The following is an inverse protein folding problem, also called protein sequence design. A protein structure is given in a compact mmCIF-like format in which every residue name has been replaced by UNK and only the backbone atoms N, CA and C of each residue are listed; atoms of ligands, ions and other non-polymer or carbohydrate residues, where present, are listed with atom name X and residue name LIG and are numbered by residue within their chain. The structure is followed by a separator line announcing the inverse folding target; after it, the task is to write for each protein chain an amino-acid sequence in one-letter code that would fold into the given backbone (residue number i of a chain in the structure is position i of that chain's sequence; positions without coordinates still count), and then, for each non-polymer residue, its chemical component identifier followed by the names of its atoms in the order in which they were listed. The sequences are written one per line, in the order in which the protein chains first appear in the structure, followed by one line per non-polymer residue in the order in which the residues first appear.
data_IF_170659575235
#
_entry.id   IF_170659575235
#
_cell.length_a   1.000
_cell.length_b   1.000
_cell.length_c   1.000
_cell.angle_alpha   90.00
_cell.angle_beta   90.00
_cell.angle_gamma   90.00
#
_symmetry.space_group_name_H-M   'P 1'
#
loop_
_entity.id
_entity.type
_entity.pdbx_description
1 polymer ?
#
# COMPACT_ATOMS: atom_id res chain seq x y z
N UNK A 1 -13.18 -65.09 -23.70
CA UNK A 1 -12.64 -64.25 -22.88
C UNK A 1 -11.63 -63.08 -22.63
N UNK A 2 -11.63 -62.72 -23.51
CA UNK A 2 -10.80 -61.38 -24.61
C UNK A 2 -11.39 -59.91 -23.85
N UNK A 3 -12.78 -60.65 -24.85
CA UNK A 3 -13.46 -59.33 -24.76
C UNK A 3 -14.16 -58.64 -23.35
N UNK A 4 -14.56 -59.79 -22.23
CA UNK A 4 -14.85 -59.35 -21.08
C UNK A 4 -13.88 -58.70 -20.36
N UNK A 5 -12.20 -59.07 -20.49
CA UNK A 5 -11.25 -58.77 -19.90
C UNK A 5 -10.90 -56.94 -20.53
N UNK A 6 -11.28 -56.50 -21.85
CA UNK A 6 -11.45 -55.46 -22.42
C UNK A 6 -12.84 -54.74 -21.60
N UNK A 7 -13.46 -55.17 -21.08
CA UNK A 7 -14.87 -54.16 -20.79
C UNK A 7 -14.27 -54.16 -19.57
N UNK A 8 -13.86 -54.97 -18.74
CA UNK A 8 -13.36 -55.06 -17.46
C UNK A 8 -12.59 -53.72 -17.02
N UNK A 9 -11.33 -53.52 -18.00
CA UNK A 9 -10.18 -52.71 -17.67
C UNK A 9 -10.59 -51.60 -18.40
N UNK A 10 -11.56 -50.97 -19.47
CA UNK A 10 -12.49 -49.72 -19.77
C UNK A 10 -13.21 -49.32 -18.71
N UNK A 11 -14.52 -50.56 -17.68
CA UNK A 11 -14.77 -49.67 -16.64
C UNK A 11 -14.12 -49.48 -15.08
N UNK A 12 -12.53 -49.62 -15.42
CA UNK A 12 -11.62 -49.60 -14.20
C UNK A 12 -11.23 -48.74 -14.40
N UNK A 13 -10.88 -48.10 -15.92
CA UNK A 13 -10.40 -47.07 -16.37
C UNK A 13 -11.66 -45.86 -16.47
N UNK A 14 -12.75 -46.20 -16.86
CA UNK A 14 -13.54 -45.15 -16.29
C UNK A 14 -13.87 -44.79 -14.72
N UNK A 15 -13.69 -45.62 -13.96
CA UNK A 15 -13.77 -45.40 -12.65
C UNK A 15 -12.67 -44.51 -12.07
N UNK A 16 -11.85 -44.59 -12.57
CA UNK A 16 -10.44 -43.48 -12.39
C UNK A 16 -10.38 -42.40 -12.80
N UNK A 17 -11.71 -42.26 -14.34
CA UNK A 17 -11.61 -41.08 -14.43
C UNK A 17 -12.49 -40.25 -13.93
N UNK A 18 -13.59 -40.99 -13.51
CA UNK A 18 -14.54 -40.43 -12.35
C UNK A 18 -14.19 -40.29 -10.53
N UNK A 19 -13.08 -40.26 -10.49
CA UNK A 19 -12.67 -40.11 -9.22
C UNK A 19 -12.37 -38.29 -9.28
N UNK A 20 -13.07 -37.59 -9.30
CA UNK A 20 -12.91 -36.06 -9.83
C UNK A 20 -12.15 -35.62 -7.95
N UNK A 21 -11.51 -34.90 -8.19
CA UNK A 21 -10.37 -34.74 -6.92
C UNK A 21 -11.68 -34.05 -6.13
N UNK A 22 -11.86 -35.14 -5.11
CA UNK A 22 -12.78 -34.93 -4.03
C UNK A 22 -12.38 -33.74 -3.12
N UNK A 23 -13.56 -32.68 -3.09
CA UNK A 23 -13.33 -31.27 -2.00
C UNK A 23 -12.44 -31.73 -0.69
N UNK A 24 -11.55 -31.67 -0.98
CA UNK A 24 -10.60 -31.77 0.98
C UNK A 24 -11.54 -31.15 1.96
N UNK A 25 -11.50 -31.95 3.28
CA UNK A 25 -12.38 -31.91 4.45
C UNK A 25 -12.35 -30.64 4.60
N UNK A 26 -11.11 -30.00 5.02
CA UNK A 26 -11.23 -28.59 5.38
C UNK A 26 -12.06 -27.68 4.75
N UNK A 27 -12.20 -27.52 3.10
CA UNK A 27 -12.73 -26.79 1.65
C UNK A 27 -13.99 -26.68 2.32
N UNK A 28 -14.11 -28.56 2.44
CA UNK A 28 -16.23 -28.94 3.29
C UNK A 28 -16.43 -28.12 3.97
N UNK A 29 -16.07 -28.17 4.99
CA UNK A 29 -16.14 -27.84 6.54
C UNK A 29 -16.19 -26.25 6.08
N UNK A 30 -15.34 -25.14 5.43
CA UNK A 30 -15.65 -23.84 5.26
C UNK A 30 -16.85 -23.27 4.64
N UNK A 31 -17.16 -24.43 3.59
CA UNK A 31 -18.27 -23.83 2.65
C UNK A 31 -19.83 -24.33 3.48
N UNK A 32 -19.71 -25.12 4.27
CA UNK A 32 -21.23 -25.43 5.23
C UNK A 32 -20.98 -24.76 6.06
N UNK A 33 -20.23 -23.78 6.83
CA UNK A 33 -20.39 -23.44 7.83
C UNK A 33 -21.18 -22.08 8.05
N UNK A 34 -22.19 -21.66 8.68
CA UNK A 34 -23.37 -20.83 8.74
C UNK A 34 -22.89 -19.68 8.19
N UNK A 35 -21.51 -19.01 8.78
CA UNK A 35 -21.13 -17.38 8.25
C UNK A 35 -20.71 -17.17 6.55
N UNK A 36 -20.63 -18.61 5.96
CA UNK A 36 -20.34 -18.46 4.67
C UNK A 36 -21.46 -18.75 4.00
N UNK A 37 -22.96 -18.49 4.21
CA UNK A 37 -24.03 -18.33 3.61
C UNK A 37 -24.05 -16.90 2.83
N UNK A 38 -24.06 -17.22 1.00
CA UNK A 38 -24.33 -15.95 0.76
C UNK A 38 -22.37 -15.68 0.65
N UNK A 39 -21.82 -16.31 1.44
CA UNK A 39 -20.14 -15.27 0.57
C UNK A 39 -19.86 -15.93 -0.57
N UNK A 40 -19.16 -15.29 -1.67
CA UNK A 40 -18.44 -15.59 -2.63
C UNK A 40 -17.27 -15.95 -2.23
N UNK A 41 -16.58 -17.23 -2.77
CA UNK A 41 -15.29 -18.01 -1.97
C UNK A 41 -14.71 -18.27 -3.39
N UNK A 42 -13.38 -18.24 -3.35
CA UNK A 42 -12.97 -18.79 -4.72
C UNK A 42 -11.22 -19.83 -3.46
N UNK A 43 -10.74 -20.99 -4.09
CA UNK A 43 -9.51 -21.01 -3.45
C UNK A 43 -8.72 -21.63 -4.36
N UNK A 44 -7.06 -21.65 -4.62
CA UNK A 44 -5.98 -21.95 -5.36
C UNK A 44 -5.13 -22.44 -4.28
N UNK A 45 -4.65 -23.95 -4.88
CA UNK A 45 -3.80 -24.36 -3.67
C UNK A 45 -2.94 -24.77 -5.10
N UNK A 46 -1.75 -23.92 -4.95
CA UNK A 46 -0.30 -24.27 -5.71
C UNK A 46 1.00 -25.22 -4.85
N UNK A 47 1.57 -26.26 -5.55
CA UNK A 47 2.89 -26.60 -5.01
C UNK A 47 4.01 -25.33 -5.12
N UNK A 48 4.66 -24.88 -4.53
CA UNK A 48 5.77 -23.79 -5.00
C UNK A 48 6.93 -24.37 -5.47
N UNK A 49 7.35 -25.32 -5.63
CA UNK A 49 8.32 -25.92 -5.82
C UNK A 49 8.18 -26.40 -7.20
N UNK A 50 7.29 -26.94 -7.62
CA UNK A 50 6.60 -27.21 -8.98
C UNK A 50 6.01 -26.57 -10.05
N UNK A 51 5.12 -25.68 -8.99
CA UNK A 51 4.41 -24.70 -9.48
C UNK A 51 2.60 -25.38 -10.27
N UNK A 52 2.83 -26.51 -10.02
CA UNK A 52 1.39 -27.11 -9.76
C UNK A 52 0.17 -26.62 -9.12
N UNK A 53 -0.31 -27.20 -9.94
CA UNK A 53 -2.06 -26.71 -8.97
C UNK A 53 -2.24 -27.81 -8.49
N UNK A 54 -2.62 -27.91 -7.01
CA UNK A 54 -2.52 -28.98 -6.31
C UNK A 54 -4.41 -29.44 -5.97
N UNK A 55 -5.04 -28.17 -5.95
CA UNK A 55 -6.09 -28.04 -5.99
C UNK A 55 -6.82 -26.69 -6.42
N UNK A 56 -8.20 -26.78 -6.52
CA UNK A 56 -8.59 -25.48 -7.04
C UNK A 56 -10.43 -25.60 -6.94
N UNK A 57 -10.51 -24.56 -6.40
CA UNK A 57 -12.63 -24.56 -6.40
C UNK A 57 -12.98 -22.77 -6.77
N UNK A 58 -13.95 -22.65 -7.39
CA UNK A 58 -14.43 -21.60 -8.23
C UNK A 58 -13.57 -20.79 -8.69
N UNK A 59 -12.52 -21.05 -9.12
CA UNK A 59 -11.30 -20.34 -9.65
C UNK A 59 -12.07 -19.23 -10.59
N UNK A 60 -12.83 -19.55 -11.50
CA UNK A 60 -13.27 -18.92 -13.03
C UNK A 60 -14.29 -17.19 -12.46
N UNK A 61 -14.71 -17.44 -10.81
CA UNK A 61 -15.42 -16.36 -10.62
C UNK A 61 -14.39 -15.11 -10.29
N UNK A 62 -15.16 -14.09 -10.76
CA UNK A 62 -14.44 -12.59 -10.47
C UNK A 62 -14.66 -12.41 -9.03
N UNK A 63 -13.84 -12.40 -8.38
CA UNK A 63 -13.82 -11.48 -6.74
C UNK A 63 -13.16 -9.78 -7.28
N UNK A 64 -14.04 -9.10 -6.36
CA UNK A 64 -12.72 -7.66 -5.70
C UNK A 64 -11.53 -8.42 -5.23
N UNK A 65 -10.33 -7.84 -5.56
CA UNK A 65 -9.14 -7.88 -5.03
C UNK A 65 -8.98 -7.22 -3.33
N UNK A 66 -9.45 -6.01 -3.04
CA UNK A 66 -9.48 -4.74 -2.28
C UNK A 66 -8.31 -5.02 -2.11
N UNK A 67 -7.93 -4.98 -0.76
CA UNK A 67 -6.67 -4.62 -0.45
C UNK A 67 -5.56 -5.85 -0.42
N UNK A 68 -5.64 -6.46 -1.12
CA UNK A 68 -4.51 -7.89 -1.50
C UNK A 68 -4.31 -7.58 -2.79
N UNK A 69 -4.86 -6.63 -4.01
CA UNK A 69 -4.16 -5.72 -4.83
C UNK A 69 -2.76 -4.91 -4.50
N UNK A 70 -2.58 -4.87 -3.56
CA UNK A 70 -1.26 -4.48 -2.78
C UNK A 70 0.04 -5.26 -3.18
N UNK A 71 -0.69 -6.46 -3.06
CA UNK A 71 0.70 -7.51 -3.17
C UNK A 71 1.21 -7.32 -4.72
N UNK A 72 0.42 -7.04 -5.38
CA UNK A 72 0.70 -6.96 -6.80
C UNK A 72 1.24 -6.18 -7.05
N UNK A 73 1.09 -4.75 -6.46
CA UNK A 73 1.43 -3.45 -6.99
C UNK A 73 3.34 -2.98 -6.48
N UNK A 74 3.17 -4.07 -5.27
CA UNK A 74 4.41 -3.89 -4.44
C UNK A 74 5.32 -5.16 -5.42
N UNK A 75 4.95 -6.06 -5.96
CA UNK A 75 5.71 -7.05 -6.21
C UNK A 75 6.24 -6.60 -7.53
N UNK A 76 5.51 -5.85 -8.19
CA UNK A 76 5.24 -5.34 -9.28
C UNK A 76 6.58 -4.00 -9.17
N UNK A 77 6.29 -2.91 -8.13
CA UNK A 77 7.34 -2.39 -8.21
C UNK A 77 9.07 -2.77 -7.83
N UNK A 78 9.16 -3.73 -6.97
CA UNK A 78 10.05 -4.33 -6.56
C UNK A 78 10.85 -4.82 -7.95
N UNK A 79 10.25 -5.45 -8.68
CA UNK A 79 10.41 -6.18 -9.85
C UNK A 79 10.65 -4.84 -10.95
N UNK A 80 10.13 -3.64 -10.99
CA UNK A 80 10.72 -2.82 -11.62
C UNK A 80 11.78 -1.90 -11.34
N UNK A 81 11.45 -1.40 -10.26
CA UNK A 81 12.38 -0.59 -9.99
C UNK A 81 13.52 -1.36 -8.90
N UNK A 82 13.63 -2.66 -8.21
CA UNK A 82 14.84 -3.26 -8.16
C UNK A 82 14.46 -2.87 -6.23
N UNK A 83 15.59 -3.59 -5.48
CA UNK A 83 15.44 -3.61 -3.68
C UNK A 83 16.27 -1.94 -3.24
N UNK A 84 16.96 -1.53 -4.32
CA UNK A 84 17.85 -0.67 -3.63
C UNK A 84 17.63 0.63 -4.11
N UNK A 85 15.71 0.79 -4.72
CA UNK A 85 14.97 1.75 -5.34
C UNK A 85 15.23 2.75 -3.74
N UNK A 86 15.37 4.26 -4.26
CA UNK A 86 15.25 4.72 -2.72
C UNK A 86 13.91 6.24 -3.37
N UNK A 87 13.17 7.27 -2.58
CA UNK A 87 13.11 8.44 -2.78
C UNK A 87 13.83 9.26 -2.29
N UNK A 88 14.32 9.77 -3.31
CA UNK A 88 15.02 11.22 -2.62
C UNK A 88 13.57 12.36 -2.88
N UNK A 89 14.42 12.85 -1.53
CA UNK A 89 14.05 14.50 -1.05
C UNK A 89 14.99 15.05 -1.51
N UNK A 90 14.96 15.97 -2.11
CA UNK A 90 16.03 17.44 -2.36
C UNK A 90 15.79 18.36 -2.24
N UNK A 91 16.90 19.68 -1.55
CA UNK A 91 16.67 20.56 -1.11
C UNK A 91 17.52 21.29 -2.25
N UNK A 92 16.41 22.44 -2.75
CA UNK A 92 17.45 23.32 -3.91
C UNK A 92 16.95 24.52 -3.48
N UNK A 93 17.58 25.85 -3.67
CA UNK A 93 17.38 27.00 -3.74
C UNK A 93 17.42 28.21 -5.01
N UNK A 94 17.49 29.20 -4.89
CA UNK A 94 17.44 30.05 -5.69
C UNK A 94 18.15 31.61 -5.34
N UNK A 95 18.15 32.23 -6.04
CA UNK A 95 19.19 33.49 -5.28
C UNK A 95 20.44 33.44 -5.11
N UNK A 96 21.14 33.99 -4.05
CA UNK A 96 22.05 34.90 -3.43
C UNK A 96 22.69 34.35 -2.24
N UNK A 97 23.30 33.39 -2.25
CA UNK A 97 24.15 32.75 -0.69
C UNK A 97 24.95 33.92 -0.12
N UNK A 98 24.90 35.05 0.73
CA UNK A 98 25.96 35.75 1.20
C UNK A 98 25.89 35.96 2.85
N UNK A 99 27.18 35.62 3.48
CA UNK A 99 27.32 35.54 5.10
C UNK A 99 25.98 34.75 5.72
N UNK A 100 25.82 33.52 5.47
CA UNK A 100 24.83 32.81 5.62
C UNK A 100 23.51 33.25 5.69
N UNK A 101 22.74 34.23 4.70
CA UNK A 101 21.63 34.51 4.75
C UNK A 101 21.64 34.33 2.93
N UNK A 102 20.32 33.12 2.63
CA UNK A 102 19.74 33.01 1.31
C UNK A 102 19.07 34.17 0.92
N UNK A 103 19.23 34.96 0.23
CA UNK A 103 18.07 36.18 -0.34
C UNK A 103 17.73 35.26 -1.68
N UNK A 104 16.75 34.82 -1.31
CA UNK A 104 15.99 33.90 -2.30
C UNK A 104 15.00 32.90 -1.48
N UNK A 105 14.60 31.82 -2.26
CA UNK A 105 13.71 30.69 -1.91
C UNK A 105 14.46 29.31 -1.62
N UNK A 106 13.82 29.11 -0.86
CA UNK A 106 14.23 27.16 -0.65
C UNK A 106 13.10 26.51 -0.82
N UNK A 107 13.92 25.70 -1.67
CA UNK A 107 12.48 24.31 -2.37
C UNK A 107 13.03 22.77 -1.85
N UNK A 108 11.99 22.43 -1.26
CA UNK A 108 12.03 21.31 -0.94
C UNK A 108 11.29 20.50 -2.03
N UNK A 109 12.23 19.48 -2.59
CA UNK A 109 11.45 18.52 -4.00
C UNK A 109 11.10 17.27 -3.38
N UNK A 110 9.98 16.71 -3.62
CA UNK A 110 9.61 15.59 -3.29
C UNK A 110 9.72 14.51 -4.44
N UNK A 111 9.80 13.44 -3.99
CA UNK A 111 9.55 12.22 -4.96
C UNK A 111 8.55 11.11 -5.04
N UNK A 112 7.63 11.62 -4.12
CA UNK A 112 6.58 9.93 -3.57
C UNK A 112 6.87 9.48 -2.15
N UNK A 113 8.30 9.92 -1.61
CA UNK A 113 8.56 9.36 -0.44
C UNK A 113 7.18 9.12 0.98
N UNK A 114 6.92 8.13 1.03
CA UNK A 114 5.47 8.13 1.90
C UNK A 114 6.74 7.80 3.48
N UNK A 115 7.76 7.64 3.38
CA UNK A 115 8.03 6.91 4.73
C UNK A 115 8.09 8.69 5.73
N UNK A 116 8.47 9.87 5.40
CA UNK A 116 8.69 11.20 5.99
C UNK A 116 7.93 11.39 7.47
N UNK A 117 8.43 10.92 8.39
CA UNK A 117 7.69 10.96 9.61
C UNK A 117 6.65 10.12 9.87
N UNK A 118 6.62 9.30 9.24
CA UNK A 118 5.00 8.37 9.16
C UNK A 118 5.57 7.32 10.55
N UNK A 119 4.65 7.13 11.21
CA UNK A 119 4.01 6.21 12.30
C UNK A 119 4.36 5.12 12.67
N UNK A 120 4.62 4.54 11.10
CA UNK A 120 5.01 3.19 10.84
C UNK A 120 6.54 2.67 11.23
N UNK A 121 7.16 3.82 11.59
CA UNK A 121 8.48 3.54 11.86
C UNK A 121 8.55 4.01 13.15
N UNK A 122 9.84 2.99 14.01
CA UNK A 122 10.07 3.44 15.29
C UNK A 122 10.83 4.93 15.89
N UNK A 123 10.17 5.25 16.76
CA UNK A 123 10.26 6.95 17.48
C UNK A 123 11.93 6.78 17.14
N UNK A 124 12.20 7.79 16.90
CA UNK A 124 13.75 8.16 16.42
C UNK A 124 14.66 7.69 15.58
N UNK A 125 13.91 7.24 14.59
CA UNK A 125 14.43 6.16 13.07
C UNK A 125 14.25 7.27 12.22
N UNK A 126 13.12 7.66 12.45
CA UNK A 126 12.28 9.08 11.06
C UNK A 126 13.19 10.35 11.48
N UNK A 127 14.25 11.34 10.98
CA UNK A 127 15.45 11.77 11.55
C UNK A 127 15.16 12.91 10.34
N UNK A 128 14.06 12.86 9.55
CA UNK A 128 14.49 13.86 7.79
C UNK A 128 14.48 15.56 8.05
N UNK A 129 13.79 16.10 8.98
CA UNK A 129 13.91 17.44 9.47
C UNK A 129 15.38 17.78 10.44
N UNK A 130 15.63 16.86 11.23
CA UNK A 130 17.29 17.22 11.63
C UNK A 130 18.44 16.67 10.61
N UNK A 131 17.65 15.98 9.64
CA UNK A 131 18.70 15.92 8.48
C UNK A 131 18.49 16.72 7.21
N UNK A 132 17.54 17.83 7.19
CA UNK A 132 17.13 18.90 5.72
C UNK A 132 18.06 19.57 6.69
N UNK A 133 18.04 20.25 7.87
CA UNK A 133 18.03 21.41 8.82
C UNK A 133 20.28 20.90 8.80
N UNK A 134 20.68 19.90 8.68
CA UNK A 134 21.84 19.89 9.16
C UNK A 134 22.47 20.05 7.47
N UNK A 135 21.50 19.45 6.44
CA UNK A 135 21.92 19.59 4.95
C UNK A 135 21.86 21.69 4.59
N UNK A 136 21.48 22.06 5.12
CA UNK A 136 20.87 23.52 4.77
C UNK A 136 22.30 24.04 5.85
N UNK A 137 22.13 23.25 7.06
CA UNK A 137 23.69 24.21 7.72
C UNK A 137 24.93 23.70 7.02
N UNK A 138 25.19 22.67 6.41
CA UNK A 138 26.27 22.12 5.72
C UNK A 138 26.54 23.35 4.02
N UNK A 139 25.47 23.54 3.63
CA UNK A 139 25.25 24.26 2.75
C UNK A 139 25.96 26.03 2.92
N UNK A 140 25.65 26.33 4.17
CA UNK A 140 25.91 27.15 4.92
C UNK A 140 24.82 28.81 4.86
N UNK A 141 23.71 27.76 4.80
CA UNK A 141 22.06 28.65 5.34
C UNK A 141 21.99 28.50 6.48
N UNK A 142 21.46 30.03 7.16
CA UNK A 142 21.27 30.29 8.55
C UNK A 142 19.88 30.80 8.91
N UNK A 143 19.38 31.65 7.08
CA UNK A 143 18.32 32.89 7.45
C UNK A 143 18.44 32.40 5.60
N UNK A 144 16.73 32.56 5.59
CA UNK A 144 16.23 32.26 4.09
C UNK A 144 15.09 33.76 4.48
N UNK A 145 15.45 35.23 3.39
CA UNK A 145 14.83 35.96 3.23
C UNK A 145 13.32 36.30 2.07
N UNK A 146 13.50 34.47 1.16
CA UNK A 146 12.26 34.23 0.54
C UNK A 146 11.44 33.42 1.02
N UNK A 147 11.02 32.64 0.48
CA UNK A 147 9.56 31.58 0.85
C UNK A 147 10.62 30.14 1.36
N UNK A 148 9.91 28.68 1.70
CA UNK A 148 10.18 27.75 1.67
C UNK A 148 8.76 26.87 1.13
N UNK A 149 9.28 26.36 0.29
CA UNK A 149 8.46 25.95 -1.27
C UNK A 149 8.30 24.46 -1.46
N UNK A 150 7.07 23.75 -1.23
CA UNK A 150 6.99 22.44 -1.37
C UNK A 150 6.92 22.59 -2.64
N UNK A 151 7.83 21.55 -3.45
CA UNK A 151 7.89 21.04 -5.00
C UNK A 151 7.34 19.88 -5.16
N UNK A 152 6.06 19.60 -5.64
CA UNK A 152 5.39 18.42 -5.23
C UNK A 152 5.17 17.84 -7.29
N UNK A 153 5.87 18.76 -7.97
CA UNK A 153 5.49 18.39 -9.77
C UNK A 153 6.01 17.08 -10.12
N UNK A 154 6.78 16.45 -9.57
CA UNK A 154 6.62 14.83 -10.12
C UNK A 154 5.58 13.79 -10.11
N UNK A 155 4.46 14.22 -9.34
CA UNK A 155 2.94 13.96 -9.94
C UNK A 155 2.26 15.10 -10.13
N UNK A 156 0.63 14.55 -10.54
CA UNK A 156 -0.49 15.60 -10.76
C UNK A 156 -0.65 16.68 -9.23
N UNK A 157 -1.76 16.80 -9.53
CA UNK A 157 -2.86 17.52 -8.31
C UNK A 157 -4.00 16.79 -8.09
N UNK A 158 -4.27 15.25 -8.30
CA UNK A 158 -5.07 14.71 -8.12
C UNK A 158 -4.39 13.43 -7.32
N UNK A 159 -4.08 13.88 -6.21
CA UNK A 159 -3.57 12.79 -4.91
C UNK A 159 -4.44 11.80 -4.60
N UNK A 160 -5.79 12.02 -4.63
CA UNK A 160 -7.01 11.15 -4.07
C UNK A 160 -7.66 11.12 -5.33
N UNK A 161 -8.10 9.74 -5.66
CA UNK A 161 -9.05 9.18 -6.76
C UNK A 161 -10.42 9.55 -6.62
N UNK A 162 -10.88 9.93 -7.45
CA UNK A 162 -12.33 10.47 -7.91
C UNK A 162 -13.41 8.73 -8.09
N UNK A 163 -12.37 7.80 -7.63
CA UNK A 163 -13.39 6.44 -7.73
C UNK A 163 -13.15 6.31 -6.09
N UNK A 164 -12.94 6.36 -5.04
CA UNK A 164 -12.14 6.45 -3.91
C UNK A 164 -13.82 6.53 -3.48
N UNK A 165 -14.38 6.09 -2.66
CA UNK A 165 -15.43 6.14 -1.51
C UNK A 165 -15.34 7.43 -0.61
N UNK A 166 -16.28 8.25 -0.84
CA UNK A 166 -16.39 9.56 0.06
C UNK A 166 -16.13 9.07 2.07
N UNK A 167 -17.03 8.14 1.76
CA UNK A 167 -16.94 7.59 3.30
C UNK A 167 -15.33 7.48 3.84
N UNK A 168 -14.84 6.73 3.27
CA UNK A 168 -13.63 6.56 3.11
C UNK A 168 -12.62 7.46 3.61
N UNK A 169 -13.03 8.73 3.44
CA UNK A 169 -12.20 10.08 3.21
C UNK A 169 -12.17 10.20 5.07
N UNK A 170 -10.58 10.50 4.95
CA UNK A 170 -10.53 11.18 6.49
C UNK A 170 -10.20 10.35 7.35
N UNK A 171 -10.20 8.55 6.91
CA UNK A 171 -9.61 7.59 7.68
C UNK A 171 -8.32 7.49 7.34
N UNK A 172 -7.60 6.93 8.34
CA UNK A 172 -5.96 7.02 8.39
C UNK A 172 -5.36 5.84 7.34
N UNK A 173 -6.19 5.40 6.27
CA UNK A 173 -5.51 4.47 5.10
C UNK A 173 -6.43 5.27 3.31
N UNK A 174 -6.79 6.53 3.80
CA UNK A 174 -7.38 7.11 2.51
C UNK A 174 -6.94 8.64 2.57
N UNK A 175 -5.22 8.89 3.12
CA UNK A 175 -4.56 9.98 2.70
C UNK A 175 -4.35 9.89 1.04
N UNK A 176 -4.37 11.20 0.37
CA UNK A 176 -3.78 10.81 -1.30
C UNK A 176 -2.36 10.35 -0.94
N UNK A 177 -2.05 10.22 -2.40
CA UNK A 177 -0.41 10.32 -2.70
C UNK A 177 -0.37 11.29 -3.44
N UNK A 178 1.22 11.92 -2.76
CA UNK A 178 1.59 13.35 -3.29
C UNK A 178 3.35 13.07 -3.57
N UNK A 179 3.66 14.36 -4.50
CA UNK A 179 5.19 14.60 -4.40
C UNK A 179 5.93 14.20 -2.81
N UNK A 180 5.02 14.94 -1.90
CA UNK A 180 5.70 15.69 -0.52
C UNK A 180 4.20 14.46 0.25
N UNK A 181 5.00 13.57 0.91
CA UNK A 181 3.81 12.85 1.85
C UNK A 181 4.57 13.32 3.47
N UNK A 182 4.55 14.12 4.46
CA UNK A 182 4.83 13.94 5.90
C UNK A 182 4.08 13.52 6.91
N UNK A 183 4.26 12.90 7.58
CA UNK A 183 3.36 11.94 8.68
C UNK A 183 2.12 11.92 8.66
N UNK A 184 2.38 10.93 7.78
CA UNK A 184 1.30 10.30 6.85
C UNK A 184 0.08 10.88 6.22
N UNK A 185 0.39 12.01 6.02
CA UNK A 185 -0.68 12.76 5.18
C UNK A 185 -1.86 13.21 6.61
N UNK A 186 -1.42 13.16 7.83
CA UNK A 186 -2.53 13.27 8.47
C UNK A 186 -1.95 14.43 9.89
N UNK A 187 -3.20 14.71 10.30
CA UNK A 187 -2.80 15.46 11.66
C UNK A 187 -3.54 15.08 13.00
N UNK A 188 -3.17 15.25 13.93
CA UNK A 188 -4.20 15.17 15.14
C UNK A 188 -4.47 16.59 15.62
N UNK A 189 -6.18 16.51 15.66
CA UNK A 189 -6.52 17.59 16.05
C UNK A 189 -6.82 17.42 17.39
N UNK A 190 -6.44 18.45 18.38
CA UNK A 190 -7.29 18.13 19.92
C UNK A 190 -7.49 18.70 20.24
N UNK A 191 -9.14 18.89 20.85
CA UNK A 191 -10.01 19.51 20.84
C UNK A 191 -10.06 19.79 22.57
N UNK A 192 -10.16 20.36 23.41
CA UNK A 192 -10.55 20.84 24.92
C UNK A 192 -11.78 21.09 25.44
N UNK A 193 -12.48 20.72 25.50
CA UNK A 193 -14.08 20.70 26.17
C UNK A 193 -14.55 21.11 27.17
N UNK A 194 -15.12 21.77 27.18
CA UNK A 194 -15.44 22.70 28.72
C UNK A 194 -16.90 21.88 28.98
N UNK A 195 -17.59 22.92 29.78
CA UNK A 195 -19.11 22.79 30.40
C UNK A 195 -19.65 22.51 29.90
N UNK A 196 -20.98 21.60 29.71
CA UNK A 196 -21.89 21.44 28.80
C UNK A 196 -22.66 22.93 28.23
N UNK A 197 -22.81 22.71 27.00
CA UNK A 197 -23.11 23.72 26.17
C UNK A 197 -22.02 24.76 25.87
N UNK A 198 -21.03 24.57 25.63
CA UNK A 198 -20.11 25.78 25.74
C UNK A 198 -18.97 25.21 24.23
N UNK A 199 -18.56 25.73 23.83
CA UNK A 199 -17.53 25.43 22.52
C UNK A 199 -16.75 24.74 22.89
N UNK A 200 -16.05 23.51 22.14
CA UNK A 200 -14.57 23.31 22.28
C UNK A 200 -13.57 24.42 21.63
N UNK A 201 -12.45 24.30 22.44
CA UNK A 201 -11.59 24.88 21.67
C UNK A 201 -10.44 24.19 21.60
N UNK A 202 -9.65 24.79 20.21
CA UNK A 202 -8.39 23.81 19.52
C UNK A 202 -7.49 24.01 20.60
N UNK A 203 -6.62 22.95 21.15
CA UNK A 203 -5.55 23.39 21.77
C UNK A 203 -4.12 22.91 21.30
#
# INVERSE_FOLDING_TARGET
MIRNKIVLLCLLLCLHLLAGAQTPAPVKWLLQAPYMRGASFSLVVKDVQEGRKVYSYDTDRLQSPASVLKTVATATALEILGEDYRYPTTLEYDGILENGTLEGNLYIKGSGDPSLGSSHFAPGQNKFLSTWIAALQKAGIKHITGSVISDESIFDTEGVSIKWLREDMGNYYAPGSYGISIFDNMYKLSLQTGAAGTRPVLK
#
